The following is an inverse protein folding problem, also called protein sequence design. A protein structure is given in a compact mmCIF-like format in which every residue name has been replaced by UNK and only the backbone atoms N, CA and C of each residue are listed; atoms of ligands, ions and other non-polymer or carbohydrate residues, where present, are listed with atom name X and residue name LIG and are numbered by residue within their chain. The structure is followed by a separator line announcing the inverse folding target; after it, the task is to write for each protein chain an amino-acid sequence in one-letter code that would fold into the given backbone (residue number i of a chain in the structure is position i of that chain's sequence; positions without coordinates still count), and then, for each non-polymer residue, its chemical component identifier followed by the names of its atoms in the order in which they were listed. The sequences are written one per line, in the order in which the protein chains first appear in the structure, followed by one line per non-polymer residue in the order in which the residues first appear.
data_IF_904757351981
#
_entry.id   IF_904757351981
#
_cell.length_a   1.000
_cell.length_b   1.000
_cell.length_c   1.000
_cell.angle_alpha   90.00
_cell.angle_beta   90.00
_cell.angle_gamma   90.00
#
_symmetry.space_group_name_H-M   'P 1'
#
loop_
_entity.id
_entity.type
_entity.pdbx_description
1 polymer ?
#
# COMPACT_ATOMS: atom_id res chain seq x y z
N UNK A 1 -15.72 -27.25 5.24
CA UNK A 1 -14.29 -26.51 6.10
C UNK A 1 -14.84 -25.47 6.90
N UNK A 2 -14.26 -25.85 8.39
CA UNK A 2 -14.54 -24.30 8.51
C UNK A 2 -13.49 -23.75 8.98
N UNK A 3 -13.35 -22.45 9.00
CA UNK A 3 -12.23 -21.77 9.16
C UNK A 3 -12.11 -20.91 10.63
N UNK A 4 -11.44 -21.21 11.40
CA UNK A 4 -10.50 -20.69 12.36
C UNK A 4 -9.97 -19.43 12.46
N UNK A 5 -10.64 -18.72 12.76
CA UNK A 5 -9.78 -17.50 13.23
C UNK A 5 -8.77 -17.56 14.48
N UNK A 6 -7.69 -17.03 14.31
CA UNK A 6 -6.82 -16.94 15.34
C UNK A 6 -6.53 -15.43 15.80
N UNK A 7 -7.49 -15.01 16.69
CA UNK A 7 -7.63 -13.83 16.64
C UNK A 7 -6.59 -13.59 18.20
N UNK A 8 -6.58 -12.22 18.30
CA UNK A 8 -5.49 -11.77 19.60
C UNK A 8 -6.44 -10.64 20.27
N UNK A 9 -6.22 -10.59 21.39
CA UNK A 9 -6.94 -9.53 22.36
C UNK A 9 -5.81 -8.28 22.17
N UNK A 10 -4.58 -8.32 21.78
CA UNK A 10 -3.63 -7.02 21.58
C UNK A 10 -4.12 -6.90 20.06
N UNK A 11 -3.82 -5.40 19.67
CA UNK A 11 -3.47 -5.32 18.78
C UNK A 11 -2.07 -5.39 17.91
N UNK A 12 -2.10 -6.31 18.02
CA UNK A 12 -0.16 -6.46 16.97
C UNK A 12 0.20 -6.26 15.70
N UNK A 13 1.42 -5.57 15.58
CA UNK A 13 1.28 -5.32 14.05
C UNK A 13 2.00 -6.49 13.25
N UNK A 14 1.70 -6.15 11.88
CA UNK A 14 3.22 -7.01 11.01
C UNK A 14 2.69 -5.63 9.71
N UNK A 15 4.35 -5.82 9.32
CA UNK A 15 4.15 -4.97 7.73
C UNK A 15 5.05 -5.82 6.94
N UNK A 16 4.96 -6.03 5.40
CA UNK A 16 5.05 -5.98 4.52
C UNK A 16 5.36 -5.46 3.25
N UNK A 17 6.32 -5.06 3.30
CA UNK A 17 6.93 -4.21 2.06
C UNK A 17 7.61 -4.88 0.71
N UNK A 18 7.08 -4.65 -0.34
CA UNK A 18 7.70 -5.08 -1.51
C UNK A 18 8.80 -3.73 -2.09
N UNK A 19 10.23 -4.86 -2.31
CA UNK A 19 11.01 -3.49 -3.05
C UNK A 19 11.40 -4.08 -3.99
N UNK A 20 11.30 -3.03 -4.72
CA UNK A 20 12.28 -3.15 -6.05
C UNK A 20 13.99 -3.45 -6.30
N UNK A 21 14.65 -4.58 -7.22
CA UNK A 21 15.94 -4.52 -7.10
C UNK A 21 16.74 -3.34 -8.95
N UNK A 22 16.64 -2.39 -8.65
CA UNK A 22 17.54 -2.07 -9.76
C UNK A 22 18.89 -2.11 -10.09
N UNK A 23 19.14 -1.88 -11.46
CA UNK A 23 20.68 -1.96 -11.84
C UNK A 23 21.20 -0.88 -11.35
N UNK A 24 22.23 0.09 -12.18
CA UNK A 24 22.96 1.04 -11.81
C UNK A 24 22.77 1.88 -12.74
N UNK A 25 21.97 2.19 -13.97
CA UNK A 25 21.43 2.88 -14.41
C UNK A 25 19.63 3.31 -14.07
N UNK A 26 19.43 2.56 -12.87
CA UNK A 26 18.13 2.77 -11.97
C UNK A 26 16.95 1.71 -13.12
N UNK A 27 17.33 0.90 -14.09
CA UNK A 27 16.33 0.02 -14.77
C UNK A 27 16.07 -1.23 -13.53
N UNK A 28 14.85 -1.64 -13.85
CA UNK A 28 14.34 -2.80 -13.06
C UNK A 28 15.27 -4.11 -13.70
N UNK A 29 15.99 -4.84 -12.42
CA UNK A 29 16.98 -5.95 -13.06
C UNK A 29 15.67 -7.00 -13.67
N UNK A 30 16.70 -7.30 -15.00
CA UNK A 30 15.92 -8.51 -15.42
C UNK A 30 16.43 -10.19 -15.56
N UNK A 31 17.42 -10.11 -14.76
CA UNK A 31 17.32 -11.09 -15.06
C UNK A 31 17.81 -12.02 -13.25
N UNK A 32 17.93 -12.88 -12.82
CA UNK A 32 17.60 -13.35 -11.46
C UNK A 32 17.87 -12.86 -10.16
N UNK A 33 18.09 -11.37 -9.96
CA UNK A 33 18.56 -10.99 -8.85
C UNK A 33 17.96 -10.81 -7.75
N UNK A 34 16.35 -11.33 -7.34
CA UNK A 34 15.90 -11.87 -6.15
C UNK A 34 16.50 -12.72 -5.58
N UNK A 35 16.66 -13.82 -6.30
CA UNK A 35 17.51 -15.16 -6.15
C UNK A 35 19.02 -15.10 -5.92
N UNK A 36 20.06 -14.31 -6.50
CA UNK A 36 21.08 -14.38 -6.16
C UNK A 36 21.13 -13.23 -4.64
N UNK A 37 20.28 -12.19 -4.24
CA UNK A 37 20.37 -11.21 -2.89
C UNK A 37 19.56 -12.11 -1.95
N UNK A 38 18.71 -13.13 -2.15
CA UNK A 38 17.92 -13.82 -0.91
C UNK A 38 18.98 -15.26 -0.79
N UNK A 39 19.87 -15.47 -1.78
CA UNK A 39 20.66 -16.70 -1.48
C UNK A 39 21.84 -16.22 -0.56
N UNK A 40 22.27 -15.07 -0.32
CA UNK A 40 22.94 -14.26 0.59
C UNK A 40 22.39 -13.94 2.11
N UNK A 41 20.98 -13.86 2.11
CA UNK A 41 20.37 -13.78 3.14
C UNK A 41 19.75 -15.11 3.62
N UNK A 42 19.96 -16.19 2.85
CA UNK A 42 19.60 -17.41 3.38
C UNK A 42 19.58 -17.81 5.00
N UNK A 43 18.48 -18.51 5.68
CA UNK A 43 18.68 -18.28 7.36
C UNK A 43 18.17 -17.18 7.98
N UNK A 44 18.14 -15.76 7.31
CA UNK A 44 17.58 -14.63 8.06
C UNK A 44 16.00 -14.87 7.81
N UNK A 45 15.28 -14.18 8.73
CA UNK A 45 13.92 -14.17 8.62
C UNK A 45 13.76 -13.19 7.91
N UNK A 46 12.33 -12.75 7.24
CA UNK A 46 11.50 -11.89 6.93
C UNK A 46 12.24 -11.32 5.54
N UNK A 47 12.63 -12.32 4.44
CA UNK A 47 13.02 -11.99 3.59
C UNK A 47 12.32 -13.33 2.88
N UNK A 48 11.46 -13.25 1.51
CA UNK A 48 11.10 -13.77 0.52
C UNK A 48 11.37 -13.41 -0.85
N UNK A 49 11.21 -14.32 -1.83
CA UNK A 49 10.93 -14.01 -3.54
C UNK A 49 9.02 -13.35 -3.65
N UNK A 50 8.82 -12.33 -4.18
CA UNK A 50 7.70 -12.22 -5.22
C UNK A 50 7.69 -12.65 -6.67
N UNK A 51 6.38 -12.33 -7.22
CA UNK A 51 5.86 -12.73 -8.66
C UNK A 51 6.99 -12.40 -9.32
N UNK A 52 7.93 -11.51 -8.65
CA UNK A 52 9.19 -11.53 -10.32
C UNK A 52 10.37 -11.26 -9.75
N UNK A 53 11.47 -11.69 -10.86
CA UNK A 53 12.71 -11.81 -9.89
C UNK A 53 13.63 -10.10 -9.68
N UNK A 54 12.53 -8.88 -10.08
CA UNK A 54 12.87 -7.73 -9.92
C UNK A 54 12.42 -7.51 -8.45
N UNK A 55 11.86 -8.59 -7.63
CA UNK A 55 11.21 -7.96 -6.57
C UNK A 55 11.26 -8.98 -4.97
N UNK A 56 12.23 -8.49 -4.33
CA UNK A 56 12.14 -9.04 -2.74
C UNK A 56 10.73 -8.33 -1.58
N UNK A 57 10.83 -9.24 -1.43
CA UNK A 57 9.56 -8.72 -0.16
C UNK A 57 10.12 -8.80 1.37
N UNK A 58 10.22 -7.96 2.09
CA UNK A 58 10.75 -7.60 3.51
C UNK A 58 9.28 -8.39 4.39
N UNK A 59 9.24 -8.43 5.68
CA UNK A 59 8.39 -9.27 6.13
C UNK A 59 8.70 -8.24 7.66
N UNK A 60 8.27 -7.83 8.52
CA UNK A 60 8.75 -7.96 10.20
C UNK A 60 8.01 -9.27 10.80
N UNK A 61 8.43 -9.24 11.82
CA UNK A 61 7.98 -9.91 12.99
C UNK A 61 6.90 -9.48 13.32
N UNK A 62 6.28 -10.26 14.26
CA UNK A 62 5.07 -9.69 14.73
C UNK A 62 5.67 -8.68 15.71
N UNK A 63 5.35 -7.50 15.42
CA UNK A 63 5.70 -6.26 16.36
C UNK A 63 4.10 -5.44 17.39
N UNK A 64 4.71 -5.39 18.89
CA UNK A 64 3.90 -4.88 19.82
C UNK A 64 3.18 -3.49 19.27
N UNK A 65 4.20 -2.51 18.61
CA UNK A 65 3.85 -1.07 18.62
C UNK A 65 4.54 -1.13 17.12
N UNK A 66 4.25 0.62 17.05
CA UNK A 66 4.82 1.25 15.24
C UNK A 66 6.10 1.38 15.46
N UNK A 67 6.90 1.55 16.64
CA UNK A 67 7.97 1.98 17.02
C UNK A 67 8.96 0.29 16.22
N UNK A 68 8.71 -0.73 17.01
CA UNK A 68 8.80 -1.73 16.83
C UNK A 68 8.68 -2.57 15.27
N UNK A 69 7.82 -2.11 14.38
CA UNK A 69 7.63 -2.11 12.94
C UNK A 69 8.98 -1.49 12.60
N UNK A 70 9.44 0.20 12.77
CA UNK A 70 10.35 0.58 12.21
C UNK A 70 11.86 0.17 12.33
N UNK A 71 12.28 -0.68 13.98
CA UNK A 71 13.14 -0.93 14.00
C UNK A 71 13.12 -1.86 13.31
N UNK A 72 12.61 -2.93 13.24
CA UNK A 72 12.77 -4.38 12.63
C UNK A 72 12.56 -4.29 11.45
N UNK A 73 11.82 -3.61 10.71
CA UNK A 73 11.86 -3.35 9.25
C UNK A 73 13.42 -2.67 8.76
N UNK A 74 13.58 -1.07 9.40
CA UNK A 74 14.70 -0.47 9.13
C UNK A 74 15.45 -1.70 9.01
N UNK A 75 15.98 -2.51 9.83
CA UNK A 75 17.56 -3.46 10.13
C UNK A 75 17.19 -4.34 8.96
N UNK A 76 16.46 -4.57 8.51
CA UNK A 76 16.23 -5.51 7.27
C UNK A 76 16.78 -4.71 6.13
N UNK A 77 15.57 -3.71 5.99
CA UNK A 77 15.96 -2.84 4.96
C UNK A 77 17.50 -2.83 4.82
N UNK A 78 18.50 -1.74 6.09
CA UNK A 78 19.39 -1.96 5.92
C UNK A 78 20.37 -2.97 5.38
N UNK A 79 20.26 -4.40 5.66
CA UNK A 79 20.57 -5.32 5.57
C UNK A 79 20.66 -6.01 4.15
N UNK A 80 19.11 -5.41 3.74
CA UNK A 80 19.02 -5.74 2.11
C UNK A 80 19.59 -5.25 0.90
N UNK A 81 19.79 -3.56 1.85
CA UNK A 81 20.21 -3.01 0.31
C UNK A 81 21.82 -2.89 0.76
N UNK A 82 22.55 -3.53 1.96
CA UNK A 82 24.23 -4.02 2.04
C UNK A 82 24.33 -5.01 1.16
N UNK A 83 24.01 -6.02 0.87
CA UNK A 83 23.55 -7.47 0.19
C UNK A 83 23.58 -7.03 -1.52
N UNK A 84 22.44 -6.04 -1.99
CA UNK A 84 21.98 -5.64 -3.17
C UNK A 84 23.18 -5.04 -3.63
N UNK A 85 23.80 -4.05 -2.93
CA UNK A 85 24.89 -3.23 -3.42
C UNK A 85 26.59 -3.76 -3.59
N UNK A 86 26.54 -5.01 -2.44
CA UNK A 86 27.52 -5.91 -2.80
C UNK A 86 27.61 -6.26 -4.31
N UNK A 87 26.03 -7.07 -4.69
CA UNK A 87 26.09 -7.43 -6.10
C UNK A 87 25.98 -6.37 -7.19
N UNK A 88 25.81 -5.05 -6.72
CA UNK A 88 25.87 -3.82 -8.32
C UNK A 88 24.41 -3.35 -8.29
N UNK A 89 23.48 -3.71 -7.26
CA UNK A 89 22.37 -3.40 -7.34
C UNK A 89 21.83 -2.51 -6.57
N UNK A 90 20.66 -1.48 -6.66
CA UNK A 90 20.02 -0.85 -5.82
C UNK A 90 18.25 -1.04 -5.58
N UNK A 91 18.54 -0.81 -4.05
CA UNK A 91 17.00 -0.83 -3.74
C UNK A 91 15.86 0.48 -3.77
N UNK A 92 15.05 0.28 -4.42
CA UNK A 92 13.77 1.42 -4.14
C UNK A 92 11.84 0.66 -3.70
N UNK A 93 11.45 1.58 -3.45
CA UNK A 93 10.22 1.09 -3.09
C UNK A 93 9.19 1.90 -3.36
N UNK A 94 8.32 2.17 -4.21
CA UNK A 94 6.81 2.62 -4.87
C UNK A 94 5.98 1.66 -5.35
N UNK A 95 5.01 2.28 -6.56
CA UNK A 95 3.34 1.36 -6.22
C UNK A 95 3.78 0.96 -7.79
N UNK A 96 4.71 1.15 -8.49
CA UNK A 96 5.08 1.13 -9.97
C UNK A 96 6.48 1.37 -10.44
N UNK A 97 7.29 0.77 -11.08
CA UNK A 97 8.65 1.15 -11.68
C UNK A 97 8.20 2.51 -12.83
N UNK A 98 9.07 3.73 -12.74
CA UNK A 98 8.70 4.97 -13.66
C UNK A 98 8.49 4.33 -15.43
N UNK A 99 9.84 3.98 -15.22
CA UNK A 99 10.35 2.96 -17.27
C UNK A 99 9.92 1.57 -17.42
N UNK A 100 10.71 1.06 -16.72
CA UNK A 100 10.90 -0.27 -17.09
C UNK A 100 9.77 -1.11 -17.07
N UNK A 101 9.18 -1.91 -18.37
CA UNK A 101 8.31 -2.62 -19.02
C UNK A 101 8.74 -4.11 -18.19
N UNK A 102 7.03 -4.56 -17.88
CA UNK A 102 6.71 -5.61 -17.60
C UNK A 102 6.78 -6.82 -18.55
N UNK A 103 6.94 -6.99 -19.51
CA UNK A 103 7.28 -7.67 -20.55
C UNK A 103 8.53 -8.23 -20.63
N UNK A 104 9.72 -7.52 -20.22
CA UNK A 104 10.94 -7.68 -19.86
C UNK A 104 11.21 -8.40 -18.35
N UNK A 105 10.33 -8.54 -17.64
CA UNK A 105 10.48 -8.88 -16.32
C UNK A 105 10.43 -10.92 -16.17
N UNK A 106 11.22 -11.44 -15.30
CA UNK A 106 11.72 -12.59 -15.06
C UNK A 106 10.77 -13.13 -14.42
N UNK A 107 9.15 -14.17 -14.12
CA UNK A 107 9.15 -15.05 -13.11
C UNK A 107 9.94 -15.43 -12.29
N UNK A 108 9.40 -15.37 -10.81
CA UNK A 108 10.32 -15.94 -9.77
C UNK A 108 9.80 -17.62 -9.54
N UNK A 109 10.66 -18.06 -9.30
CA UNK A 109 10.72 -19.55 -9.62
C UNK A 109 9.71 -20.60 -8.48
N UNK A 110 9.27 -20.08 -7.78
CA UNK A 110 8.14 -20.44 -7.31
C UNK A 110 7.15 -21.21 -8.09
N UNK A 111 6.40 -22.19 -7.82
CA UNK A 111 5.67 -23.05 -8.78
C UNK A 111 4.40 -21.98 -8.22
N UNK A 112 4.52 -21.69 -7.57
CA UNK A 112 2.94 -20.80 -7.11
C UNK A 112 2.67 -19.50 -7.67
N UNK A 113 3.92 -18.58 -8.16
CA UNK A 113 3.59 -17.41 -9.22
C UNK A 113 3.57 -18.29 -10.46
N UNK A 114 4.18 -19.09 -10.90
CA UNK A 114 3.69 -20.15 -12.88
C UNK A 114 2.51 -20.75 -12.88
N UNK A 115 1.57 -21.00 -11.54
CA UNK A 115 0.52 -21.46 -11.56
C UNK A 115 -0.39 -20.13 -11.60
N UNK A 116 -0.04 -18.77 -11.21
CA UNK A 116 -0.71 -17.41 -11.09
C UNK A 116 -0.78 -17.34 -12.57
N UNK A 117 0.34 -16.77 -13.31
CA UNK A 117 0.40 -16.53 -14.56
C UNK A 117 -0.67 -17.47 -15.69
N UNK A 118 -0.20 -18.83 -15.52
CA UNK A 118 -1.13 -19.68 -15.93
C UNK A 118 -2.69 -19.49 -15.81
N UNK A 119 -3.22 -19.35 -14.62
CA UNK A 119 -4.47 -19.77 -14.38
C UNK A 119 -5.02 -18.19 -15.22
N UNK A 120 -4.30 -16.78 -14.79
CA UNK A 120 -4.87 -15.50 -14.92
C UNK A 120 -4.40 -14.99 -16.13
N UNK A 121 -3.37 -15.54 -17.09
CA UNK A 121 -2.60 -15.25 -17.99
C UNK A 121 -2.05 -13.39 -18.31
N UNK A 122 -2.93 -12.85 -19.13
CA UNK A 122 -2.85 -11.65 -19.56
C UNK A 122 -2.52 -10.75 -18.43
N UNK A 123 -3.44 -10.87 -17.38
CA UNK A 123 -3.74 -9.82 -16.38
C UNK A 123 -2.75 -10.26 -15.17
N UNK A 124 -2.01 -11.38 -14.93
CA UNK A 124 -0.91 -11.53 -13.90
C UNK A 124 0.27 -11.00 -14.64
N UNK A 125 0.20 -11.29 -15.98
CA UNK A 125 2.24 -10.37 -16.60
C UNK A 125 2.32 -9.14 -16.36
N UNK A 126 0.95 -8.96 -16.59
CA UNK A 126 1.47 -7.50 -16.20
C UNK A 126 1.67 -6.72 -14.85
N UNK A 127 1.26 -7.19 -13.58
CA UNK A 127 1.63 -7.57 -12.63
C UNK A 127 3.05 -7.10 -11.96
N UNK A 128 3.84 -5.51 -12.75
CA UNK A 128 4.64 -5.09 -12.34
C UNK A 128 4.39 -4.18 -11.47
N UNK A 129 3.80 -4.85 -10.10
CA UNK A 129 3.24 -3.43 -9.08
C UNK A 129 4.26 -3.84 -8.20
N UNK A 130 3.97 -3.30 -7.12
CA UNK A 130 4.42 -3.39 -5.83
C UNK A 130 3.88 -2.06 -4.63
N UNK A 131 3.58 -3.19 -3.42
CA UNK A 131 2.82 -2.38 -2.21
C UNK A 131 3.37 -2.35 -1.05
N UNK A 132 2.53 -1.51 -0.13
CA UNK A 132 2.99 -2.13 1.39
C UNK A 132 1.62 -2.57 1.90
N UNK A 133 1.75 -3.78 2.69
CA UNK A 133 0.75 -4.44 3.36
C UNK A 133 0.90 -4.46 4.90
N UNK A 134 -0.37 -4.11 5.43
CA UNK A 134 -0.05 -3.84 6.91
C UNK A 134 -1.09 -4.72 7.32
N UNK A 135 -0.71 -5.55 8.59
CA UNK A 135 -1.49 -6.11 9.32
C UNK A 135 -1.98 -5.50 10.89
N UNK A 136 -3.21 -6.02 11.57
CA UNK A 136 -3.61 -5.08 12.60
C UNK A 136 -4.37 -6.44 13.71
N UNK A 137 -3.78 -6.86 14.56
CA UNK A 137 -4.70 -8.09 14.94
C UNK A 137 -5.71 -7.50 15.42
N UNK A 138 -6.88 -8.77 15.55
CA UNK A 138 -8.24 -8.19 15.86
C UNK A 138 -8.89 -9.36 16.80
N UNK A 139 -9.40 -9.47 17.53
CA UNK A 139 -10.22 -10.55 18.52
C UNK A 139 -10.77 -12.04 17.86
N UNK A 140 -11.65 -11.87 17.03
CA UNK A 140 -12.32 -12.94 16.43
C UNK A 140 -12.74 -12.33 15.15
N UNK A 141 -13.12 -13.54 14.15
CA UNK A 141 -14.08 -13.30 13.13
C UNK A 141 -14.96 -12.35 12.73
N UNK A 142 -15.74 -12.18 13.56
CA UNK A 142 -17.03 -11.49 13.66
C UNK A 142 -16.63 -9.26 13.79
N UNK A 143 -15.82 -9.12 14.95
CA UNK A 143 -14.78 -8.63 14.79
C UNK A 143 -14.10 -8.11 13.65
N UNK A 144 -13.78 -8.87 13.14
CA UNK A 144 -12.65 -8.62 11.86
C UNK A 144 -13.78 -8.03 10.80
N UNK A 145 -14.80 -8.89 10.40
CA UNK A 145 -15.75 -8.51 9.21
C UNK A 145 -16.63 -7.55 9.82
N UNK A 146 -16.75 -7.12 10.77
CA UNK A 146 -17.35 -5.88 11.11
C UNK A 146 -16.57 -4.62 11.18
N UNK A 147 -14.99 -4.54 11.38
CA UNK A 147 -14.14 -4.02 11.16
C UNK A 147 -14.07 -3.54 9.81
N UNK A 148 -13.30 -4.86 8.73
CA UNK A 148 -13.53 -4.91 7.67
C UNK A 148 -14.10 -4.52 6.41
N UNK A 149 -15.76 -4.38 7.21
CA UNK A 149 -16.56 -3.56 6.00
C UNK A 149 -16.22 -2.18 6.30
N UNK A 150 -16.69 -1.40 7.96
CA UNK A 150 -16.23 -0.14 7.57
C UNK A 150 -14.89 0.60 7.29
N UNK A 151 -13.83 -0.33 7.86
CA UNK A 151 -12.28 0.20 7.13
C UNK A 151 -12.57 0.65 5.38
N UNK A 152 -13.76 -0.17 4.87
CA UNK A 152 -14.32 0.62 3.24
C UNK A 152 -14.28 1.68 3.18
N UNK A 153 -14.82 2.08 3.94
CA UNK A 153 -14.93 3.76 3.81
C UNK A 153 -14.29 4.10 3.78
N UNK A 154 -12.59 3.70 4.29
CA UNK A 154 -11.30 4.75 4.81
C UNK A 154 -10.58 3.80 3.26
N UNK A 155 -10.39 3.47 2.42
CA UNK A 155 -9.17 2.89 1.61
C UNK A 155 -9.12 3.66 0.75
N UNK A 156 -10.10 5.16 0.14
CA UNK A 156 -9.70 6.35 -0.19
C UNK A 156 -8.68 6.93 0.29
N UNK A 157 -8.58 6.88 1.92
CA UNK A 157 -7.61 7.96 2.78
C UNK A 157 -6.16 7.14 2.60
N UNK A 158 -6.42 5.87 2.47
CA UNK A 158 -5.15 5.36 2.21
C UNK A 158 -4.22 4.97 1.60
N UNK A 159 -5.13 5.21 0.20
CA UNK A 159 -4.81 4.97 -1.45
C UNK A 159 -4.08 6.28 -1.88
N UNK A 160 -4.75 7.48 -1.40
CA UNK A 160 -4.30 8.70 -1.16
C UNK A 160 -2.62 9.39 -1.17
N UNK A 161 -3.21 8.50 0.36
CA UNK A 161 -1.80 8.98 1.43
C UNK A 161 -0.47 8.34 1.04
N UNK A 162 -0.46 7.12 0.68
CA UNK A 162 0.51 6.09 -0.31
C UNK A 162 0.74 6.22 -1.22
N UNK A 163 -0.34 6.84 -2.52
CA UNK A 163 -0.04 7.10 -3.67
C UNK A 163 2.04 7.42 -4.33
N UNK A 164 2.09 6.38 -5.17
CA UNK A 164 3.73 6.46 -5.38
C UNK A 164 3.62 6.00 -6.93
N UNK A 165 2.36 5.74 -7.78
CA UNK A 165 2.96 5.27 -8.58
C UNK A 165 2.22 6.26 -10.23
N UNK A 166 3.04 7.33 -10.63
CA UNK A 166 2.02 8.40 -11.12
C UNK A 166 3.16 8.03 -12.94
N UNK A 167 4.31 7.15 -12.99
CA UNK A 167 4.74 6.68 -14.17
C UNK A 167 4.52 5.33 -13.97
N UNK A 168 3.95 4.79 -15.55
CA UNK A 168 3.89 3.42 -16.00
C UNK A 168 4.43 2.97 -17.59
N UNK A 169 5.73 2.69 -17.76
CA UNK A 169 6.43 2.37 -18.87
C UNK A 169 6.92 3.42 -19.52
N UNK A 170 7.66 4.40 -18.75
CA UNK A 170 7.92 5.52 -19.09
C UNK A 170 6.97 6.84 -19.89
N UNK A 171 5.81 6.70 -18.86
CA UNK A 171 4.54 7.73 -19.26
C UNK A 171 4.31 8.14 -18.15
N UNK A 172 3.41 9.50 -17.98
CA UNK A 172 2.62 10.03 -16.86
C UNK A 172 1.40 9.98 -17.12
N UNK A 173 0.85 8.59 -16.42
CA UNK A 173 -0.35 7.90 -16.26
C UNK A 173 -1.23 9.14 -16.12
N UNK A 174 -1.42 10.22 -15.38
CA UNK A 174 -2.17 11.21 -15.31
C UNK A 174 -2.62 10.83 -13.95
N UNK A 175 -2.67 9.70 -13.10
CA UNK A 175 -3.29 9.61 -12.00
C UNK A 175 -2.00 9.69 -11.44
N UNK A 176 -2.43 9.29 -9.79
CA UNK A 176 -1.71 9.76 -8.42
C UNK A 176 -1.25 7.71 -8.23
N UNK A 177 -2.07 7.22 -8.33
CA UNK A 177 -1.96 5.60 -7.95
C UNK A 177 -2.64 4.77 -9.18
N UNK A 178 -1.55 4.28 -10.49
CA UNK A 178 -1.97 3.55 -11.50
C UNK A 178 -1.85 1.95 -10.80
N UNK A 179 -0.91 1.81 -9.86
CA UNK A 179 -0.66 0.48 -9.43
C UNK A 179 -2.45 -0.12 -9.02
N UNK A 180 -3.38 0.56 -7.97
CA UNK A 180 -4.46 0.07 -7.67
C UNK A 180 -4.80 -0.12 -9.09
N UNK A 181 -5.26 0.58 -10.00
CA UNK A 181 -5.83 0.35 -11.40
C UNK A 181 -5.59 -1.13 -11.93
N UNK A 182 -4.02 -1.40 -12.50
CA UNK A 182 -3.58 -2.62 -12.81
C UNK A 182 -3.76 -3.47 -12.03
N UNK A 183 -3.89 -3.72 -10.82
CA UNK A 183 -4.45 -5.01 -9.51
C UNK A 183 -5.49 -5.03 -9.68
N UNK A 184 -6.30 -4.05 -9.79
CA UNK A 184 -8.26 -4.14 -10.35
C UNK A 184 -8.51 -5.05 -11.32
N UNK A 185 -7.51 -5.52 -12.09
CA UNK A 185 -7.61 -6.12 -13.40
C UNK A 185 -7.47 -7.93 -13.00
N UNK A 186 -6.79 -8.10 -11.75
CA UNK A 186 -7.10 -10.00 -11.56
C UNK A 186 -8.55 -10.11 -10.91
N UNK A 187 -9.02 -11.50 -11.08
CA UNK A 187 -10.53 -11.56 -10.69
C UNK A 187 -11.11 -11.27 -9.70
N UNK A 188 -10.03 -11.45 -8.77
CA UNK A 188 -10.33 -11.59 -6.86
C UNK A 188 -9.94 -10.22 -6.52
N UNK A 189 -9.41 -9.53 -7.10
CA UNK A 189 -8.62 -8.05 -6.32
C UNK A 189 -9.77 -7.23 -6.74
N UNK A 190 -9.43 -5.87 -5.36
CA UNK A 190 -10.28 -4.99 -5.00
C UNK A 190 -10.75 -4.57 -4.18
N UNK A 191 -12.35 -3.92 -4.34
CA UNK A 191 -12.45 -3.69 -2.96
C UNK A 191 -13.48 -5.45 -2.04
N UNK A 192 -13.41 -5.26 -0.91
CA UNK A 192 -13.92 -6.35 -0.41
C UNK A 192 -15.45 -6.35 -0.89
N UNK A 193 -15.96 -7.15 -1.00
CA UNK A 193 -17.44 -7.72 -0.93
C UNK A 193 -18.12 -7.36 1.00
N UNK A 194 -19.54 -6.83 1.13
CA UNK A 194 -19.80 -6.46 2.31
C UNK A 194 -20.02 -8.19 3.06
N UNK A 195 -20.14 -8.10 4.41
CA UNK A 195 -20.26 -9.63 4.68
C UNK A 195 -21.10 -9.33 5.74
N UNK A 196 -22.15 -9.87 6.34
CA UNK A 196 -23.12 -9.80 7.32
C UNK A 196 -22.15 -10.42 8.55
N UNK A 197 -21.28 -10.93 8.63
CA UNK A 197 -21.02 -11.88 9.51
C UNK A 197 -19.61 -12.73 9.15
N UNK A 198 -18.76 -13.51 9.92
CA UNK A 198 -17.67 -14.28 9.77
C UNK A 198 -18.47 -15.93 9.04
N UNK A 199 -19.71 -16.39 9.10
CA UNK A 199 -19.79 -17.60 8.80
C UNK A 199 -20.77 -16.92 7.06
N UNK A 200 -20.90 -15.78 7.02
CA UNK A 200 -21.00 -15.64 5.44
C UNK A 200 -19.62 -15.60 4.79
N UNK A 201 -18.24 -14.60 5.45
CA UNK A 201 -17.08 -14.98 5.08
C UNK A 201 -16.51 -16.58 4.75
N UNK A 202 -17.01 -17.18 5.54
CA UNK A 202 -16.50 -18.97 5.60
C UNK A 202 -17.27 -19.30 4.49
N UNK A 203 -18.63 -19.36 3.98
CA UNK A 203 -19.52 -19.68 2.96
C UNK A 203 -18.85 -19.03 1.67
N UNK A 204 -18.50 -17.78 1.69
CA UNK A 204 -17.95 -16.90 0.64
C UNK A 204 -15.99 -18.00 -0.02
N UNK A 205 -15.52 -18.15 1.28
CA UNK A 205 -14.91 -19.43 0.61
C UNK A 205 -15.01 -20.59 0.09
N UNK A 206 -15.33 -21.05 1.17
CA UNK A 206 -15.91 -22.53 0.95
C UNK A 206 -17.07 -22.55 -0.39
N UNK A 207 -17.49 -21.53 -0.91
CA UNK A 207 -17.95 -21.51 -2.43
C UNK A 207 -16.60 -21.42 -3.69
N UNK A 208 -15.56 -20.52 -3.18
CA UNK A 208 -14.67 -20.45 -4.45
C UNK A 208 -13.60 -21.56 -4.11
N UNK A 209 -13.33 -21.80 -2.86
CA UNK A 209 -12.35 -23.01 -3.43
C UNK A 209 -13.32 -24.26 -3.56
N UNK A 210 -14.26 -24.88 -3.53
CA UNK A 210 -15.08 -25.73 -3.92
C UNK A 210 -15.42 -25.88 -5.77
N UNK A 211 -15.53 -24.26 -5.97
CA UNK A 211 -15.90 -24.25 -7.29
C UNK A 211 -14.17 -24.33 -8.42
N UNK A 212 -13.19 -24.23 -7.40
CA UNK A 212 -11.63 -24.08 -7.98
C UNK A 212 -11.28 -22.66 -8.56
N UNK A 213 -11.99 -21.96 -8.13
CA UNK A 213 -12.13 -20.52 -8.41
C UNK A 213 -10.71 -20.00 -7.73
N UNK A 214 -10.20 -20.43 -6.28
CA UNK A 214 -8.82 -20.02 -5.20
C UNK A 214 -8.85 -21.42 -4.82
N UNK A 215 -7.25 -21.62 -4.22
CA UNK A 215 -6.67 -22.94 -4.00
C UNK A 215 -7.05 -22.28 -1.60
N UNK A 216 -6.49 -20.75 -1.99
CA UNK A 216 -6.99 -20.44 -0.45
C UNK A 216 -7.13 -18.44 -0.04
N UNK A 217 -6.76 -18.28 0.76
CA UNK A 217 -7.44 -17.11 1.20
C UNK A 217 -6.21 -16.09 0.59
N UNK A 218 -5.04 -17.01 0.51
CA UNK A 218 -4.03 -16.34 -0.44
C UNK A 218 -4.17 -15.56 -1.51
N UNK A 219 -5.28 -15.98 -2.39
CA UNK A 219 -5.92 -15.72 -3.90
C UNK A 219 -6.95 -14.85 -4.11
N UNK A 220 -7.24 -14.28 -2.21
CA UNK A 220 -8.38 -13.29 -2.56
C UNK A 220 -7.72 -12.06 -2.28
N UNK A 221 -7.17 -10.86 -3.62
CA UNK A 221 -6.43 -9.98 -3.58
C UNK A 221 -7.51 -8.96 -3.20
N UNK A 222 -8.43 -8.82 -1.86
CA UNK A 222 -8.87 -7.46 -1.78
C UNK A 222 -8.11 -6.58 -1.08
N UNK A 223 -8.60 -5.15 -1.17
CA UNK A 223 -8.34 -4.10 -0.57
C UNK A 223 -7.99 -4.31 1.24
N UNK A 224 -8.84 -4.89 1.43
CA UNK A 224 -8.65 -5.07 2.99
C UNK A 224 -9.15 -6.70 3.43
N UNK A 225 -8.64 -7.31 3.56
CA UNK A 225 -8.29 -8.56 3.83
C UNK A 225 -8.63 -9.22 5.32
N UNK A 226 -9.28 -10.38 5.70
CA UNK A 226 -9.29 -10.77 6.96
C UNK A 226 -8.53 -11.94 6.90
N UNK A 227 -7.08 -11.81 7.92
CA UNK A 227 -6.31 -12.84 7.38
C UNK A 227 -6.69 -14.42 8.81
N UNK A 228 -7.29 -15.34 8.43
CA UNK A 228 -7.99 -15.88 9.76
C UNK A 228 -6.64 -16.36 10.65
N UNK A 229 -5.31 -16.87 10.14
CA UNK A 229 -4.03 -17.62 10.32
C UNK A 229 -3.37 -16.70 11.29
N UNK A 230 -3.57 -15.69 10.76
CA UNK A 230 -2.87 -14.49 11.63
C UNK A 230 -3.46 -13.83 12.27
N UNK A 231 -4.59 -14.07 12.66
CA UNK A 231 -6.24 -13.21 13.56
C UNK A 231 -5.88 -11.73 13.22
N UNK A 232 -5.64 -11.64 11.72
CA UNK A 232 -5.33 -9.54 11.57
C UNK A 232 -6.50 -9.43 10.67
N UNK A 233 -6.62 -8.45 10.68
CA UNK A 233 -7.17 -7.24 9.52
C UNK A 233 -5.84 -7.05 8.48
N UNK A 234 -5.72 -7.00 7.62
CA UNK A 234 -4.72 -6.97 6.25
C UNK A 234 -5.46 -5.69 5.66
N UNK A 235 -4.70 -4.79 5.46
CA UNK A 235 -4.30 -3.60 4.66
C UNK A 235 -3.80 -3.76 3.22
N UNK A 236 -3.84 -3.98 2.03
CA UNK A 236 -3.31 -4.12 1.27
C UNK A 236 -3.52 -3.03 -0.10
N UNK A 237 -3.93 -2.02 0.22
CA UNK A 237 -4.41 -1.17 -1.03
C UNK A 237 -3.57 -0.29 -1.25
N UNK A 238 -2.46 0.29 -0.40
CA UNK A 238 -1.26 0.72 -0.35
C UNK A 238 -0.40 0.43 -1.48
N UNK A 239 -0.05 1.67 -2.16
CA UNK A 239 1.12 1.45 -3.43
C UNK A 239 2.45 1.53 -2.37
N UNK A 240 3.72 1.01 -3.10
CA UNK A 240 5.00 0.92 -2.32
C UNK A 240 4.95 2.31 -1.52
N UNK A 241 5.90 2.33 -0.65
CA UNK A 241 6.14 3.71 -0.12
C UNK A 241 7.94 3.92 -0.08
N UNK A 242 8.29 4.89 -0.32
CA UNK A 242 9.78 4.87 -0.46
C UNK A 242 10.15 4.94 1.13
N UNK A 243 10.30 5.53 1.84
CA UNK A 243 10.35 6.27 2.77
C UNK A 243 9.62 5.62 4.39
N UNK A 244 10.83 5.09 5.30
CA UNK A 244 10.44 4.61 6.41
C UNK A 244 9.34 5.39 7.67
N UNK A 245 9.63 6.94 7.46
CA UNK A 245 9.43 7.93 8.23
C UNK A 245 7.37 7.65 7.71
N UNK A 246 7.20 7.91 5.96
CA UNK A 246 5.53 7.72 5.68
C UNK A 246 4.81 6.59 5.68
N UNK A 247 5.95 5.13 5.68
CA UNK A 247 5.40 4.16 6.14
C UNK A 247 4.98 3.66 7.40
N UNK A 248 5.24 4.47 8.67
CA UNK A 248 5.29 4.22 9.92
C UNK A 248 3.72 5.07 10.33
N UNK A 249 3.77 6.24 9.49
CA UNK A 249 2.59 6.97 9.75
C UNK A 249 1.53 6.27 8.75
N UNK A 250 1.97 5.41 8.39
CA UNK A 250 0.30 4.64 7.30
C UNK A 250 0.45 3.47 8.70
N UNK A 251 0.87 3.15 9.14
CA UNK A 251 0.87 1.67 10.17
C UNK A 251 0.56 2.65 11.34
N UNK A 252 0.76 3.40 11.76
CA UNK A 252 -0.08 4.24 13.12
C UNK A 252 -1.54 4.86 12.53
N UNK A 253 -2.18 4.93 11.27
CA UNK A 253 -3.04 5.57 10.72
C UNK A 253 -4.15 4.13 10.81
N UNK A 254 -3.40 2.85 10.53
CA UNK A 254 -3.93 1.63 10.46
C UNK A 254 -4.52 1.22 11.68
N UNK A 255 -3.32 0.53 12.58
CA UNK A 255 -3.17 0.85 13.76
C UNK A 255 -4.51 1.23 14.83
N UNK A 256 -4.29 2.65 14.38
CA UNK A 256 -5.49 3.68 15.34
C UNK A 256 -6.94 3.86 14.81
N UNK A 257 -6.96 3.50 13.53
CA UNK A 257 -8.27 3.13 13.36
C UNK A 257 -8.93 2.11 13.37
N UNK A 258 -8.39 0.34 13.03
CA UNK A 258 -8.63 -0.49 13.62
C UNK A 258 -9.21 -0.62 14.78
N UNK A 259 -8.08 0.09 15.93
CA UNK A 259 -8.55 -0.21 17.24
C UNK A 259 -9.87 0.48 17.54
N UNK A 260 -10.03 1.73 17.20
CA UNK A 260 -10.56 2.68 17.16
C UNK A 260 -12.38 2.18 16.51
N UNK A 261 -12.60 1.62 15.55
CA UNK A 261 -13.69 0.69 14.81
C UNK A 261 -13.61 -0.29 16.06
N UNK A 262 -12.74 -1.27 16.22
CA UNK A 262 -13.50 -2.61 17.19
C UNK A 262 -13.63 -2.10 18.48
N UNK A 263 -13.02 -0.74 18.80
CA UNK A 263 -13.83 -0.66 20.35
C UNK A 263 -15.28 0.01 20.03
N UNK A 264 -15.49 0.63 18.68
CA UNK A 264 -16.96 1.30 18.78
C UNK A 264 -17.81 -0.01 18.80
N UNK A 265 -17.37 -0.85 17.78
CA UNK A 265 -17.91 -2.87 17.99
C UNK A 265 -17.90 -3.27 18.64
N UNK A 266 -17.14 -3.27 19.59
CA UNK A 266 -17.50 -3.84 20.89
C UNK A 266 -17.75 -3.51 22.02
N UNK A 267 -18.33 -1.96 21.93
CA UNK A 267 -19.14 -0.94 22.65
C UNK A 267 -20.64 -0.77 21.99
N UNK A 268 -21.12 -1.59 21.17
CA UNK A 268 -22.04 -1.52 20.41
C UNK A 268 -22.73 -0.37 19.49
N UNK A 269 -21.49 0.31 19.21
CA UNK A 269 -22.10 1.93 18.26
C UNK A 269 -22.13 1.58 17.53
N UNK A 270 -22.42 2.49 16.31
CA UNK A 270 -22.51 2.69 15.28
C UNK A 270 -21.09 2.80 14.33
N UNK A 271 -21.03 2.18 13.32
CA UNK A 271 -19.96 2.02 12.60
C UNK A 271 -19.63 3.07 11.31
N UNK A 272 -18.73 3.51 10.83
CA UNK A 272 -19.18 4.22 9.76
C UNK A 272 -19.54 3.07 8.40
N UNK A 273 -19.95 3.43 7.70
CA UNK A 273 -20.37 3.15 6.33
C UNK A 273 -20.72 3.32 5.40
N UNK A 274 -20.28 3.48 3.59
CA UNK A 274 -20.76 4.21 2.96
C UNK A 274 -21.32 2.80 2.09
N UNK A 275 -21.80 3.23 0.90
CA UNK A 275 -22.29 2.37 -0.19
C UNK A 275 -21.38 2.09 -0.28
N UNK A 276 -21.16 0.94 -1.49
CA UNK A 276 -20.07 0.03 -1.99
C UNK A 276 -19.79 0.93 -3.44
N UNK A 277 -21.23 1.65 -3.75
CA UNK A 277 -20.89 2.20 -5.56
C UNK A 277 -20.06 3.89 -5.00
N UNK A 278 -20.62 4.29 -3.59
CA UNK A 278 -19.68 5.64 -3.06
C UNK A 278 -18.01 5.00 -2.68
N UNK A 279 -17.98 4.42 -2.60
CA UNK A 279 -16.15 3.61 -1.84
C UNK A 279 -15.27 3.62 -3.13
N UNK A 280 -16.32 3.45 -4.42
CA UNK A 280 -15.91 2.61 -5.25
C UNK A 280 -15.06 3.98 -6.33
N UNK A 281 -16.61 4.87 -6.35
CA UNK A 281 -15.91 6.27 -7.04
C UNK A 281 -14.71 7.11 -6.09
N UNK A 282 -14.96 7.29 -4.96
CA UNK A 282 -14.08 7.85 -4.40
C UNK A 282 -12.78 6.95 -4.29
N UNK A 283 -12.51 5.73 -4.35
CA UNK A 283 -11.21 5.05 -4.65
C UNK A 283 -10.76 5.39 -5.85
N UNK A 284 -11.64 5.98 -6.95
CA UNK A 284 -11.02 6.30 -8.64
C UNK A 284 -10.84 7.66 -7.98
N UNK A 285 -11.57 8.38 -7.60
CA UNK A 285 -11.18 10.01 -7.20
C UNK A 285 -9.59 9.97 -6.33
N UNK A 286 -9.39 8.89 -5.61
CA UNK A 286 -7.94 9.02 -5.18
C UNK A 286 -7.29 8.44 -5.75
N UNK A 287 -7.43 7.52 -6.63
CA UNK A 287 -6.38 6.87 -7.45
C UNK A 287 -5.89 8.15 -8.28
N UNK A 288 -6.69 8.86 -8.98
CA UNK A 288 -6.19 9.80 -9.81
C UNK A 288 -6.21 11.19 -9.49
N UNK A 289 -6.43 11.86 -8.14
CA UNK A 289 -6.11 13.26 -7.59
C UNK A 289 -5.41 12.71 -6.54
N UNK A 290 -4.91 11.58 -5.92
CA UNK A 290 -4.07 11.82 -4.63
C UNK A 290 -4.66 12.46 -3.81
N UNK A 291 -4.64 12.99 -2.57
CA UNK A 291 -4.46 14.13 -1.53
C UNK A 291 -5.82 15.27 -2.01
N UNK A 292 -5.82 15.44 -2.83
CA UNK A 292 -6.24 16.94 -4.14
C UNK A 292 -7.59 16.61 -4.59
N UNK A 293 -7.99 14.83 -4.17
CA UNK A 293 -9.61 14.79 -4.46
C UNK A 293 -10.51 15.16 -3.92
N UNK A 294 -11.45 15.42 -4.77
CA UNK A 294 -12.88 15.34 -3.76
C UNK A 294 -13.74 14.22 -3.84
N UNK A 295 -14.03 13.89 -2.50
CA UNK A 295 -14.79 12.88 -2.11
C UNK A 295 -16.44 12.99 -2.13
N UNK A 296 -16.95 11.92 -2.58
CA UNK A 296 -18.72 11.98 -1.71
C UNK A 296 -18.85 11.63 -0.64
N UNK A 297 -19.45 12.63 -0.12
CA UNK A 297 -19.87 12.40 1.46
C UNK A 297 -21.00 11.99 1.82
N UNK A 298 -22.00 12.07 1.36
CA UNK A 298 -23.36 11.39 1.37
C UNK A 298 -24.41 11.24 0.20
N UNK A 299 -25.54 10.62 0.34
CA UNK A 299 -26.27 10.41 -0.75
C UNK A 299 -26.72 11.84 -1.24
N UNK A 300 -26.93 12.61 -0.74
CA UNK A 300 -27.39 13.88 -1.42
C UNK A 300 -26.03 14.42 -2.42
N UNK A 301 -24.81 13.66 -2.76
CA UNK A 301 -24.17 14.12 -4.15
C UNK A 301 -23.25 15.00 -3.25
N UNK A 302 -23.23 15.49 -1.81
CA UNK A 302 -22.20 16.86 -1.29
C UNK A 302 -20.89 16.16 -1.42
N UNK A 303 -19.81 17.34 -1.57
CA UNK A 303 -18.39 16.85 -1.73
C UNK A 303 -17.29 17.57 -0.83
N UNK A 304 -16.78 16.43 -0.54
CA UNK A 304 -15.87 17.09 1.07
C UNK A 304 -14.38 16.84 0.14
N UNK A 305 -13.22 18.04 0.72
CA UNK A 305 -11.95 17.50 -0.12
C UNK A 305 -11.12 16.39 0.89
N UNK A 306 -10.60 15.38 0.39
CA UNK A 306 -10.07 14.41 1.01
C UNK A 306 -9.01 14.66 1.65
N UNK A 307 -8.20 15.73 1.70
CA UNK A 307 -6.88 16.34 2.22
C UNK A 307 -7.88 16.80 3.94
N UNK A 308 -8.87 17.53 3.54
CA UNK A 308 -9.74 17.76 5.41
C UNK A 308 -10.19 16.46 5.84
N UNK A 309 -11.00 15.42 4.93
CA UNK A 309 -11.34 14.19 5.44
C UNK A 309 -10.15 13.41 6.20
N UNK A 310 -8.84 13.42 5.72
CA UNK A 310 -7.71 12.70 6.55
C UNK A 310 -7.33 13.59 7.83
N UNK A 311 -7.31 14.93 7.84
CA UNK A 311 -7.12 15.93 9.01
C UNK A 311 -7.92 15.53 9.97
N UNK A 312 -9.50 15.72 9.68
CA UNK A 312 -10.16 15.41 10.55
C UNK A 312 -10.44 13.86 11.37
N UNK A 313 -9.95 12.85 10.28
CA UNK A 313 -9.55 11.62 10.88
C UNK A 313 -8.59 11.12 11.69
N UNK A 314 -7.33 12.63 11.42
CA UNK A 314 -6.17 12.42 12.04
C UNK A 314 -6.48 12.71 13.45
N UNK A 315 -7.05 13.88 13.53
CA UNK A 315 -7.85 14.74 15.21
C UNK A 315 -8.62 13.80 15.87
N UNK A 316 -9.54 12.70 15.23
CA UNK A 316 -10.37 11.64 15.84
C UNK A 316 -9.86 10.83 16.23
N UNK A 317 -8.67 9.64 15.79
CA UNK A 317 -7.49 9.09 16.42
C UNK A 317 -6.65 9.41 17.14
N UNK A 318 -6.46 10.86 17.47
CA UNK A 318 -5.26 11.58 18.44
C UNK A 318 -5.57 10.20 19.68
N UNK A 319 -6.99 9.97 20.36
CA UNK A 319 -6.77 9.60 21.31
C UNK A 319 -6.42 8.37 21.91
N UNK A 320 -6.54 7.62 20.68
CA UNK A 320 -6.31 6.43 20.05
C UNK A 320 -4.92 5.74 20.31
N UNK A 321 -4.12 6.67 19.24
CA UNK A 321 -2.90 6.91 18.88
C UNK A 321 -2.33 6.96 20.74
N UNK A 322 -2.11 8.27 21.30
CA UNK A 322 -1.64 8.57 22.57
C UNK A 322 -2.12 7.25 23.31
N UNK A 323 -3.32 6.50 23.14
CA UNK A 323 -3.27 4.87 24.14
C UNK A 323 -2.31 3.95 23.82
N UNK A 324 -2.21 3.69 21.88
CA UNK A 324 -1.07 3.20 21.53
C UNK A 324 0.62 3.48 21.48
N UNK A 325 0.69 4.54 21.94
CA UNK A 325 1.75 4.99 21.91
C UNK A 325 2.59 5.20 20.41
N UNK A 326 1.23 6.06 19.47
CA UNK A 326 2.30 5.88 18.08
C UNK A 326 1.39 7.58 17.33
N UNK A 327 1.23 8.45 18.95
CA UNK A 327 0.83 9.49 17.98
C UNK A 327 1.69 10.51 17.41
N UNK A 328 3.48 10.15 17.61
CA UNK A 328 3.71 11.22 16.79
C UNK A 328 3.86 10.20 14.90
N UNK A 329 4.17 9.32 14.81
CA UNK A 329 4.04 8.40 13.73
C UNK A 329 2.83 8.75 13.20
N UNK A 330 1.66 9.02 13.63
CA UNK A 330 0.11 9.16 13.24
C UNK A 330 0.37 11.04 12.68
N UNK A 331 0.93 11.81 13.49
CA UNK A 331 1.05 13.04 13.25
C UNK A 331 1.76 13.36 11.83
N UNK A 332 2.63 12.38 11.64
CA UNK A 332 3.61 12.29 10.28
C UNK A 332 2.59 11.84 8.97
N UNK A 333 1.32 12.12 9.18
CA UNK A 333 0.13 11.85 7.82
C UNK A 333 -0.20 13.50 7.75
N UNK A 334 0.00 14.40 8.67
CA UNK A 334 0.24 15.68 8.64
C UNK A 334 1.48 16.30 7.77
N UNK A 335 2.48 15.72 7.97
CA UNK A 335 3.73 15.98 7.31
C UNK A 335 3.48 15.41 5.61
N UNK A 336 3.16 14.06 5.34
CA UNK A 336 2.16 13.47 4.20
C UNK A 336 1.38 14.77 3.73
N UNK A 337 0.98 15.41 3.78
CA UNK A 337 -0.31 16.37 3.36
C UNK A 337 0.43 17.42 3.25
N UNK A 338 1.49 18.17 3.89
CA UNK A 338 2.14 19.41 3.47
C UNK A 338 2.78 19.23 2.65
N UNK A 339 4.07 18.04 2.43
CA UNK A 339 5.17 18.20 1.27
C UNK A 339 4.51 17.14 0.52
N UNK A 340 3.60 16.84 0.32
CA UNK A 340 2.57 15.83 -0.82
C UNK A 340 3.34 14.50 -0.91
N UNK A 341 2.35 13.88 -1.43
CA UNK A 341 2.75 11.86 -1.66
C UNK A 341 4.01 11.71 -2.50
N UNK A 342 4.35 10.68 -2.32
CA UNK A 342 5.96 10.10 -3.41
C UNK A 342 5.36 10.64 -4.77
N UNK A 343 3.95 9.99 -5.45
CA UNK A 343 3.41 10.49 -6.92
C UNK A 343 3.80 12.34 -7.05
N UNK A 344 3.64 12.64 -5.99
CA UNK A 344 3.83 14.66 -6.53
C UNK A 344 5.41 15.02 -6.11
N UNK A 345 6.17 14.24 -5.69
CA UNK A 345 7.29 14.44 -5.69
C UNK A 345 8.57 13.85 -7.12
N UNK A 346 8.03 12.88 -7.20
CA UNK A 346 8.57 11.84 -8.91
C UNK A 346 7.90 12.87 -9.48
N UNK A 347 6.78 13.53 -9.56
CA UNK A 347 5.88 14.74 -11.05
C UNK A 347 7.18 16.29 -10.72
N UNK A 348 7.84 16.46 -9.69
CA UNK A 348 8.57 17.25 -9.20
C UNK A 348 10.08 17.19 -10.02
N UNK A 349 10.25 16.16 -9.33
CA UNK A 349 11.91 15.65 -9.94
C UNK A 349 11.66 15.39 -11.35
N UNK A 350 10.68 14.98 -12.24
CA UNK A 350 10.72 14.54 -13.65
C UNK A 350 10.29 15.98 -14.45
N UNK A 351 9.49 17.11 -13.64
CA UNK A 351 9.61 18.09 -14.36
C UNK A 351 10.96 19.33 -14.11
N UNK A 352 11.75 18.96 -13.16
CA UNK A 352 13.02 19.51 -13.22
C UNK A 352 13.93 19.10 -14.24
N UNK A 353 13.70 17.60 -14.24
CA UNK A 353 15.40 16.68 -14.91
C UNK A 353 14.51 16.37 -15.99
N UNK A 354 13.60 16.31 -16.50
CA UNK A 354 12.74 15.11 -18.40
C UNK A 354 13.24 14.00 -18.32
N UNK A 355 13.79 13.47 -17.07
CA UNK A 355 14.51 12.13 -16.96
C UNK A 355 14.25 11.51 -16.28
N UNK A 356 13.64 10.07 -16.21
CA UNK A 356 12.94 9.47 -15.16
C UNK A 356 14.10 8.29 -14.55
N UNK A 357 15.69 8.13 -15.12
CA UNK A 357 16.61 7.63 -14.24
C UNK A 357 16.69 8.44 -13.27
N UNK A 358 16.78 9.88 -13.00
CA UNK A 358 16.25 10.75 -11.89
C UNK A 358 15.54 10.44 -10.70
N UNK A 359 14.16 10.34 -11.28
CA UNK A 359 13.03 9.70 -10.38
C UNK A 359 13.78 8.53 -9.66
N UNK A 360 14.07 7.84 -10.55
CA UNK A 360 14.73 6.45 -9.89
C UNK A 360 15.62 6.43 -8.61
N UNK A 361 16.38 7.56 -8.59
CA UNK A 361 17.72 8.06 -8.44
C UNK A 361 17.30 8.53 -6.83
N UNK A 362 16.00 9.60 -6.95
CA UNK A 362 16.04 9.86 -6.12
C UNK A 362 14.87 9.53 -5.07
N UNK A 363 14.30 8.21 -5.36
CA UNK A 363 13.41 7.06 -4.89
C UNK A 363 14.77 6.18 -4.38
N UNK A 364 15.66 6.25 -4.37
CA UNK A 364 17.13 5.14 -4.19
C UNK A 364 17.43 6.02 -2.84
N UNK A 365 17.57 7.40 -3.12
CA UNK A 365 18.20 8.28 -2.06
C UNK A 365 16.89 8.38 -0.87
N UNK A 366 15.65 8.32 -1.05
CA UNK A 366 14.68 8.37 -0.37
C UNK A 366 14.31 7.26 0.97
N UNK A 367 14.73 6.52 -0.27
CA UNK A 367 14.68 5.05 0.62
C UNK A 367 16.04 4.25 1.55
N UNK A 368 17.11 5.14 1.32
CA UNK A 368 18.44 4.94 1.96
C UNK A 368 18.32 6.07 3.42
N UNK A 369 17.50 6.87 3.02
CA UNK A 369 17.43 8.29 4.17
C UNK A 369 16.45 7.78 5.33
N UNK A 370 15.35 6.87 4.50
CA UNK A 370 14.53 7.14 5.34
C UNK A 370 13.45 7.65 5.36
N UNK A 371 13.57 9.21 4.66
CA UNK A 371 12.65 10.10 4.85
C UNK A 371 12.33 10.73 3.94
N UNK A 372 11.48 11.68 3.61
CA UNK A 372 11.02 12.32 2.19
C UNK A 372 12.20 13.33 2.21
N UNK A 373 12.27 13.33 0.27
CA UNK A 373 13.32 14.61 0.04
C UNK A 373 12.68 15.81 0.85
N UNK A 374 13.48 16.57 1.37
CA UNK A 374 13.17 17.98 1.20
C UNK A 374 12.90 18.96 0.42
N UNK A 375 11.54 19.88 1.30
CA UNK A 375 11.00 20.86 0.15
C UNK A 375 11.89 21.91 -0.64
N UNK A 376 11.82 22.20 -1.88
CA UNK A 376 12.63 22.99 -2.70
C UNK A 376 12.45 24.28 -1.54
N UNK A 377 13.66 24.98 -1.59
CA UNK A 377 13.39 26.38 -0.41
C UNK A 377 13.15 27.08 -1.14
N UNK A 378 12.02 27.66 -0.31
CA UNK A 378 10.98 28.87 -0.85
C UNK A 378 11.77 30.24 -1.50
N UNK A 379 13.15 30.34 -1.27
CA UNK A 379 13.68 31.54 -1.93
C UNK A 379 14.11 30.96 -3.06
N UNK A 380 13.64 29.88 -3.74
CA UNK A 380 14.47 29.87 -5.57
C UNK A 380 12.95 29.73 -5.69
N UNK A 381 11.17 30.21 -5.65
CA UNK A 381 10.31 29.81 -6.60
C UNK A 381 9.70 31.35 -6.84
N UNK A 382 10.71 32.37 -7.25
CA UNK A 382 10.31 33.88 -7.56
C UNK A 382 9.66 33.59 -9.35
N UNK A 383 8.81 32.38 -9.58
CA UNK A 383 8.19 32.45 -10.32
C UNK A 383 6.51 31.80 -10.63
N UNK A 384 5.97 32.98 -11.00
CA UNK A 384 4.62 32.94 -11.03
C UNK A 384 3.91 31.67 -12.22
N UNK A 385 3.26 30.24 -11.55
CA UNK A 385 3.28 29.55 -12.08
C UNK A 385 0.95 30.66 -12.44
N UNK A 386 1.21 30.86 -13.33
CA UNK A 386 -0.33 31.26 -14.48
C UNK A 386 -0.80 30.23 -13.87
N UNK A 387 -1.95 30.38 -13.45
CA UNK A 387 -3.65 29.88 -13.63
C UNK A 387 -3.66 29.50 -14.96
N UNK A 388 -3.75 28.64 -16.07
CA UNK A 388 -4.29 28.19 -16.93
C UNK A 388 -5.93 28.18 -16.90
N UNK A 389 -6.61 28.95 -17.51
CA UNK A 389 -8.19 29.36 -18.03
C UNK A 389 -8.65 27.71 -18.18
N UNK A 390 -9.39 27.38 -17.63
CA UNK A 390 -10.52 25.71 -17.99
C UNK A 390 -11.23 26.07 -19.64
N UNK A 391 -10.76 25.44 -20.08
CA UNK A 391 -11.17 25.33 -21.78
C UNK A 391 -12.76 25.05 -21.45
N UNK A 392 -13.48 26.54 -21.73
CA UNK A 392 -14.68 26.34 -22.23
C UNK A 392 -14.73 26.27 -23.95
N UNK A 393 -15.48 24.98 -24.83
CA UNK A 393 -15.33 24.94 -26.25
C UNK A 393 -16.60 23.89 -26.55
N UNK A 394 -17.55 23.94 -26.86
CA UNK A 394 -18.44 23.34 -27.34
C UNK A 394 -18.26 21.86 -27.27
#
# INVERSE_FOLDING_TARGET
MNIVFSGSDQSTLGAEIEVQVVDEAGALATDTAATKILSELDGLPGYKHELLECTVEVITDVCPTVNHIRRDLWAKLEKLIEVAEGQGYRIVCTGTHPFSSWADQTVSPDPRYHRLIEDCQWTARRLLIFGVHTHVGVRSGEEAIAVANSLGTFIPHFLALSSSSPFWQGRDTGLASIRSKIFETLPTAGLPYFMENWGQFQRFMRTLIGAGTIRSIREVWWDIRPHPSFGTLELRICDGIPTMDELCSIVALSQSLVVWLADRYNHGLDLPQHQAWTIRENKWRAARYGVEAEIIRDEEGNLMSLRRSIGDLVERLCPTAERLGCIEELDGINDILERGTSAVRQREVFAETHDLSRVVDSLVDEMRSGSPRPLPDDSLIGGTIGRGDPLHGE
#
